data_IF_187938946301
#
_entry.id   IF_187938946301
#
_cell.length_a   1.000
_cell.length_b   1.000
_cell.length_c   1.000
_cell.angle_alpha   90.00
_cell.angle_beta   90.00
_cell.angle_gamma   90.00
#
_symmetry.space_group_name_H-M   'P 1'
#
loop_
_entity.id
_entity.type
_entity.pdbx_description
1 polymer ?
#
# COMPACT_ATOMS: atom_id res chain seq x y z
N UNK A 1 -6.09 16.57 -6.20
CA UNK A 1 -5.19 16.54 -7.52
C UNK A 1 -5.04 15.14 -7.99
N UNK A 2 -5.04 14.21 -8.72
CA UNK A 2 -4.10 13.16 -8.99
C UNK A 2 -2.69 13.36 -8.53
N UNK A 3 -2.21 13.20 -7.66
CA UNK A 3 -0.88 13.04 -7.22
C UNK A 3 -0.55 11.99 -8.59
N UNK A 4 0.44 13.08 -9.69
CA UNK A 4 1.53 12.23 -10.76
C UNK A 4 2.48 12.05 -9.87
N UNK A 5 2.59 10.80 -9.06
CA UNK A 5 3.90 10.70 -8.46
C UNK A 5 4.23 9.28 -8.91
N UNK A 6 5.70 8.92 -9.07
CA UNK A 6 6.30 8.28 -10.21
C UNK A 6 6.36 7.13 -9.04
N UNK A 7 5.90 6.19 -9.57
CA UNK A 7 6.04 4.46 -8.89
C UNK A 7 7.54 3.90 -8.98
N UNK A 8 8.44 4.68 -9.20
CA UNK A 8 10.11 4.27 -9.00
C UNK A 8 10.60 4.69 -7.77
N UNK A 9 9.76 6.00 -7.27
CA UNK A 9 9.81 6.07 -5.80
C UNK A 9 10.05 5.09 -4.58
N UNK A 10 8.79 3.88 -4.47
CA UNK A 10 8.50 3.14 -4.22
C UNK A 10 9.19 1.86 -3.68
N UNK A 11 10.41 1.70 -5.07
CA UNK A 11 11.32 0.81 -4.99
C UNK A 11 12.39 0.85 -4.17
N UNK A 12 12.62 1.98 -3.35
CA UNK A 12 13.33 2.72 -2.48
C UNK A 12 12.73 2.47 -1.03
N UNK A 13 13.40 2.26 -0.06
CA UNK A 13 13.22 2.15 1.35
C UNK A 13 13.72 3.36 2.15
N UNK A 14 14.84 4.01 1.93
CA UNK A 14 15.29 5.51 2.46
C UNK A 14 16.10 6.74 1.22
N UNK A 15 15.52 7.86 1.94
CA UNK A 15 16.23 8.44 0.71
C UNK A 15 17.34 8.56 0.55
N UNK A 16 18.61 7.99 1.16
CA UNK A 16 19.81 7.70 0.50
C UNK A 16 19.99 6.54 -0.43
N UNK A 17 19.10 5.79 -0.28
CA UNK A 17 18.94 4.69 -1.15
C UNK A 17 18.22 5.32 -2.94
N UNK A 18 17.57 5.95 -2.69
CA UNK A 18 17.16 6.95 -3.46
C UNK A 18 18.25 7.83 -4.41
N UNK A 19 18.68 8.42 -3.59
CA UNK A 19 19.86 9.65 -3.94
C UNK A 19 20.89 8.74 -4.67
N UNK A 20 20.96 7.21 -4.36
CA UNK A 20 22.56 6.44 -4.63
C UNK A 20 22.05 5.83 -5.86
N UNK A 21 20.61 5.78 -6.27
CA UNK A 21 20.52 5.45 -7.62
C UNK A 21 20.56 6.68 -8.94
N UNK A 22 20.75 7.66 -8.38
CA UNK A 22 20.97 8.65 -9.36
C UNK A 22 23.25 9.13 -9.71
N UNK A 23 23.78 8.10 -7.96
CA UNK A 23 25.54 8.42 -8.37
C UNK A 23 25.65 7.26 -9.39
N UNK A 24 26.96 7.82 -9.86
CA UNK A 24 27.37 7.28 -10.29
C UNK A 24 28.93 6.75 -9.19
N UNK A 25 29.70 5.65 -10.28
CA UNK A 25 30.56 4.83 -9.23
C UNK A 25 32.14 5.62 -9.58
N UNK A 26 32.17 6.58 -10.82
CA UNK A 26 32.77 8.19 -10.90
C UNK A 26 32.99 8.71 -9.63
N UNK A 27 31.61 8.86 -9.43
CA UNK A 27 31.61 10.37 -8.55
C UNK A 27 32.13 9.63 -7.06
N UNK A 28 32.11 8.87 -6.78
CA UNK A 28 32.77 7.80 -5.73
C UNK A 28 34.17 7.61 -6.01
N UNK A 29 34.79 7.50 -6.84
CA UNK A 29 35.71 7.81 -7.33
C UNK A 29 36.45 8.72 -6.90
N UNK A 30 35.53 10.12 -7.90
CA UNK A 30 36.61 11.10 -7.99
C UNK A 30 36.36 12.00 -6.33
N UNK A 31 35.05 12.45 -6.29
CA UNK A 31 34.76 12.94 -4.97
C UNK A 31 35.06 12.61 -3.50
N UNK A 32 34.85 11.15 -3.63
CA UNK A 32 35.44 10.54 -2.12
C UNK A 32 34.44 10.47 -1.52
N UNK A 33 33.62 12.08 -1.34
CA UNK A 33 32.71 12.13 0.05
C UNK A 33 31.28 12.24 -0.18
N UNK A 34 30.52 11.32 0.71
CA UNK A 34 29.41 10.79 0.34
C UNK A 34 28.42 12.45 0.27
N UNK A 35 28.89 13.71 1.14
CA UNK A 35 28.03 14.87 1.32
C UNK A 35 28.01 15.41 -0.11
N UNK A 36 29.11 15.89 -0.27
CA UNK A 36 29.42 16.39 -2.10
C UNK A 36 28.55 15.95 -2.91
N UNK A 37 28.52 14.71 -2.77
CA UNK A 37 28.04 13.48 -4.11
C UNK A 37 26.31 13.66 -3.55
N UNK A 38 25.71 13.94 -3.05
CA UNK A 38 24.57 13.95 -2.17
C UNK A 38 24.19 15.73 -2.64
N UNK A 39 24.95 16.98 -2.47
CA UNK A 39 24.83 17.79 -2.74
C UNK A 39 24.64 18.29 -4.22
N UNK A 40 25.67 17.26 -5.20
CA UNK A 40 25.69 17.69 -6.86
C UNK A 40 24.58 16.73 -7.06
N UNK A 41 24.01 15.52 -6.88
CA UNK A 41 22.77 14.54 -7.15
C UNK A 41 21.76 16.03 -7.00
N UNK A 42 21.41 16.85 -5.64
CA UNK A 42 20.05 17.00 -5.30
C UNK A 42 20.01 18.48 -6.56
N UNK A 43 21.56 19.30 -6.77
CA UNK A 43 21.39 19.86 -7.76
C UNK A 43 21.25 19.76 -9.04
N UNK A 44 20.70 18.56 -9.70
CA UNK A 44 19.92 17.96 -10.76
C UNK A 44 20.99 18.39 -12.12
N UNK A 45 22.17 18.35 -11.88
CA UNK A 45 23.29 18.96 -13.06
C UNK A 45 23.04 17.53 -14.11
N UNK A 46 22.68 16.02 -13.43
CA UNK A 46 23.13 14.75 -14.14
C UNK A 46 21.66 14.44 -15.07
N UNK A 47 20.62 14.72 -14.47
CA UNK A 47 19.46 14.33 -14.93
C UNK A 47 18.19 15.40 -14.99
N UNK A 48 17.80 15.34 -16.48
CA UNK A 48 16.55 16.27 -16.37
C UNK A 48 15.47 16.19 -15.51
N UNK A 49 15.46 14.84 -14.67
CA UNK A 49 14.22 14.56 -14.11
C UNK A 49 14.50 15.82 -12.66
N UNK A 50 13.37 16.27 -12.33
CA UNK A 50 13.27 16.85 -11.11
C UNK A 50 13.76 15.99 -9.94
N UNK A 51 14.90 16.20 -9.35
CA UNK A 51 14.87 15.14 -7.70
C UNK A 51 14.25 16.04 -6.32
N UNK A 52 13.48 14.65 -5.54
CA UNK A 52 12.70 15.04 -5.10
C UNK A 52 13.33 15.47 -3.59
N UNK A 53 13.43 17.01 -2.83
CA UNK A 53 13.70 16.54 -1.69
C UNK A 53 13.38 16.05 -0.53
N UNK A 54 13.82 15.77 0.63
CA UNK A 54 13.53 14.56 1.93
C UNK A 54 12.58 14.71 2.05
N UNK A 55 11.62 15.62 2.69
CA UNK A 55 10.39 15.72 2.62
C UNK A 55 9.69 15.18 1.57
N UNK A 56 9.47 15.48 0.96
CA UNK A 56 9.05 15.36 -0.27
C UNK A 56 8.50 13.86 -1.12
N UNK A 57 10.10 13.57 -0.79
CA UNK A 57 10.27 11.84 -0.65
C UNK A 57 9.01 11.14 -0.33
N UNK A 58 9.45 11.38 1.03
CA UNK A 58 8.31 11.00 1.99
C UNK A 58 6.79 10.65 1.85
N UNK A 59 6.70 12.47 1.59
CA UNK A 59 5.28 12.90 1.50
C UNK A 59 4.63 11.83 0.25
N UNK A 60 5.47 11.76 -0.95
CA UNK A 60 4.94 10.63 -2.13
C UNK A 60 4.74 9.79 -1.94
N UNK A 61 5.87 8.97 -1.54
CA UNK A 61 5.64 7.36 -1.15
C UNK A 61 4.56 7.35 -0.13
N UNK A 62 4.44 8.14 0.90
CA UNK A 62 3.31 7.83 1.94
C UNK A 62 2.08 7.86 0.70
N UNK A 63 1.93 9.16 0.12
CA UNK A 63 0.28 9.21 -0.70
C UNK A 63 0.50 8.23 -1.92
N UNK A 64 1.35 7.30 -2.47
CA UNK A 64 1.45 6.31 -3.27
C UNK A 64 1.48 5.12 -2.75
N UNK A 65 1.34 5.41 -0.92
CA UNK A 65 1.07 3.51 -0.56
C UNK A 65 -0.22 3.52 -0.22
N UNK A 66 -0.65 4.36 0.16
CA UNK A 66 -1.96 4.85 0.07
C UNK A 66 -3.14 4.84 -0.66
N UNK A 67 -2.43 5.61 -2.38
CA UNK A 67 -3.14 5.16 -3.68
C UNK A 67 -3.20 3.19 -3.97
N UNK A 68 -2.07 2.88 -3.56
CA UNK A 68 -2.05 1.35 -4.08
C UNK A 68 -2.71 0.89 -2.86
N UNK A 69 -2.88 1.04 -1.47
CA UNK A 69 -3.74 0.37 -0.32
C UNK A 69 -4.53 1.22 0.19
N UNK A 70 -5.36 1.72 -0.56
CA UNK A 70 -6.28 2.51 -0.10
C UNK A 70 -7.05 1.53 1.26
N UNK A 71 -7.07 1.96 2.16
CA UNK A 71 -7.60 1.19 3.18
C UNK A 71 -8.70 1.47 3.18
N UNK A 72 -9.84 0.45 2.46
CA UNK A 72 -11.26 0.72 2.79
C UNK A 72 -11.72 1.22 4.20
N UNK A 73 -11.65 2.27 4.67
CA UNK A 73 -12.40 2.98 5.73
C UNK A 73 -13.36 3.30 4.98
N UNK A 74 -14.09 2.20 5.02
CA UNK A 74 -15.88 2.04 5.07
C UNK A 74 -16.35 2.64 6.31
N UNK A 75 -16.86 3.86 6.53
CA UNK A 75 -17.03 4.30 7.49
C UNK A 75 -18.41 3.80 8.26
N UNK A 76 -19.49 3.61 7.93
CA UNK A 76 -20.34 3.12 8.20
C UNK A 76 -21.26 1.37 7.47
N UNK A 77 -21.24 0.42 8.39
CA UNK A 77 -22.21 -1.02 7.73
C UNK A 77 -23.44 -0.71 8.48
N UNK A 78 -23.68 -1.26 7.13
CA UNK A 78 -25.63 -1.31 7.02
C UNK A 78 -26.19 -2.12 9.07
N UNK A 79 -25.07 -3.17 8.92
CA UNK A 79 -25.33 -3.49 9.90
C UNK A 79 -25.95 -2.98 11.23
N UNK A 80 -24.56 -1.52 11.62
CA UNK A 80 -25.01 -0.85 12.66
C UNK A 80 -26.05 0.03 12.62
N UNK A 81 -27.04 -0.22 11.70
CA UNK A 81 -28.32 0.24 11.77
C UNK A 81 -29.34 -0.16 11.77
N UNK A 82 -29.35 -1.92 12.07
CA UNK A 82 -30.12 -2.85 11.68
C UNK A 82 -31.14 -3.11 12.77
N UNK A 83 -32.41 -2.41 13.13
CA UNK A 83 -33.22 -2.61 14.22
C UNK A 83 -34.26 -3.57 14.02
N UNK A 84 -34.17 -4.54 13.05
CA UNK A 84 -35.52 -5.61 12.68
C UNK A 84 -34.37 -7.16 13.31
N UNK A 85 -35.41 -8.06 13.70
CA UNK A 85 -34.95 -9.72 14.16
C UNK A 85 -35.21 -10.38 12.60
N UNK A 86 -35.19 -9.62 11.58
CA UNK A 86 -35.38 -10.44 10.72
C UNK A 86 -34.52 -11.63 10.42
N UNK A 87 -34.46 -13.13 10.95
CA UNK A 87 -33.01 -14.32 10.79
C UNK A 87 -32.08 -13.78 8.89
N UNK A 88 -32.87 -13.52 8.09
CA UNK A 88 -32.65 -13.43 6.80
C UNK A 88 -32.02 -12.08 6.77
N UNK A 89 -31.73 -11.12 7.58
CA UNK A 89 -31.26 -9.59 7.66
C UNK A 89 -30.36 -10.07 8.69
N UNK A 90 -30.08 -10.50 9.56
CA UNK A 90 -29.55 -10.46 10.21
C UNK A 90 -27.82 -11.52 9.86
N UNK A 91 -28.45 -12.52 9.36
CA UNK A 91 -26.99 -13.17 8.63
C UNK A 91 -26.56 -12.73 6.95
N UNK A 92 -27.41 -11.37 6.43
CA UNK A 92 -26.63 -10.64 5.97
C UNK A 92 -25.14 -9.72 6.62
N UNK A 93 -26.14 -9.03 7.59
CA UNK A 93 -25.33 -7.90 8.52
C UNK A 93 -24.27 -8.60 8.77
N UNK A 94 -24.18 -10.04 9.27
CA UNK A 94 -23.06 -10.66 9.55
C UNK A 94 -22.06 -11.13 8.35
N UNK A 95 -22.45 -11.25 7.65
CA UNK A 95 -21.65 -11.16 6.12
C UNK A 95 -21.20 -9.87 5.75
N UNK A 96 -21.46 -9.22 6.19
CA UNK A 96 -21.37 -7.56 5.20
C UNK A 96 -19.92 -7.32 5.35
N UNK A 97 -19.47 -7.62 6.73
CA UNK A 97 -17.82 -7.14 7.43
C UNK A 97 -16.94 -7.77 6.56
N UNK A 98 -16.92 -9.12 6.58
CA UNK A 98 -16.54 -10.21 5.70
C UNK A 98 -16.04 -9.93 4.12
N UNK A 99 -17.50 -9.80 3.39
CA UNK A 99 -17.42 -9.61 2.53
C UNK A 99 -16.67 -8.04 1.66
N UNK A 100 -16.99 -7.28 2.35
CA UNK A 100 -16.50 -5.69 2.39
C UNK A 100 -15.03 -5.31 2.27
N UNK A 101 -14.22 -6.18 2.71
CA UNK A 101 -13.02 -6.64 2.99
C UNK A 101 -12.42 -7.54 1.74
N UNK A 102 -13.53 -8.24 1.41
CA UNK A 102 -12.29 -9.29 0.03
C UNK A 102 -12.29 -10.17 0.81
N UNK A 103 -11.90 -10.74 2.21
CA UNK A 103 -11.52 -11.64 3.20
C UNK A 103 -12.51 -12.72 2.79
N UNK A 104 -13.10 -13.13 1.96
CA UNK A 104 -13.52 -14.28 1.19
C UNK A 104 -12.36 -16.04 1.49
N UNK A 105 -12.28 -16.32 2.48
CA UNK A 105 -12.45 -17.70 2.37
C UNK A 105 -13.18 -18.47 0.96
N UNK A 106 -13.09 -19.14 0.33
CA UNK A 106 -13.92 -19.90 -0.33
C UNK A 106 -14.64 -20.19 0.92
N UNK A 107 -16.30 -20.47 0.64
CA UNK A 107 -17.35 -21.54 0.54
C UNK A 107 -17.33 -21.74 2.13
N UNK A 108 -17.93 -21.54 3.03
CA UNK A 108 -18.73 -22.02 4.57
C UNK A 108 -20.18 -21.66 4.20
N UNK A 109 -20.92 -22.54 3.38
CA UNK A 109 -22.31 -22.18 3.97
C UNK A 109 -22.20 -23.39 5.17
N UNK A 110 -22.53 -22.65 6.51
CA UNK A 110 -23.47 -23.73 7.28
C UNK A 110 -24.55 -23.62 7.17
N UNK A 111 -25.39 -24.63 6.54
CA UNK A 111 -26.64 -25.42 6.62
C UNK A 111 -26.72 -25.98 7.79
N UNK A 112 -27.63 -25.95 8.72
CA UNK A 112 -27.59 -26.17 9.93
C UNK A 112 -27.45 -27.90 9.69
N UNK A 113 -26.51 -29.12 11.11
CA UNK A 113 -27.02 -29.81 11.16
C UNK A 113 -26.19 -31.10 10.45
N UNK A 114 -24.93 -31.29 10.06
CA UNK A 114 -24.06 -32.58 10.00
C UNK A 114 -22.76 -31.77 9.70
N UNK A 115 -22.06 -32.78 10.49
CA UNK A 115 -20.64 -32.72 10.56
C UNK A 115 -20.14 -33.70 9.89
N UNK A 116 -20.16 -33.04 8.50
CA UNK A 116 -18.97 -34.66 7.52
C UNK A 116 -18.18 -33.43 7.11
N UNK A 117 -16.68 -34.47 8.38
CA UNK A 117 -15.24 -33.87 7.71
C UNK A 117 -14.95 -35.28 6.70
N UNK A 118 -14.80 -34.27 5.79
CA UNK A 118 -14.21 -34.86 4.37
C UNK A 118 -12.30 -34.25 4.77
N UNK A 119 -11.76 -35.47 5.39
CA UNK A 119 -10.48 -35.67 5.25
C UNK A 119 -9.71 -35.45 3.69
N UNK A 120 -8.95 -34.93 3.39
CA UNK A 120 -8.03 -35.50 2.16
C UNK A 120 -7.92 -35.41 1.48
N UNK A 121 -6.58 -34.32 0.87
CA UNK A 121 -5.87 -35.10 -0.76
C UNK A 121 -6.75 -34.25 -1.91
N UNK A 122 -6.03 -32.98 -2.42
CA UNK A 122 -4.87 -33.12 -3.27
C UNK A 122 -3.80 -31.68 -3.45
#
# INVERSE_FOLDING_TARGET
>A
MPVRGDFNVLKFETYEEYLRSFTRIEEYRYLGNKRIINALVKLGYRTNATIYEEEEFYAVKKNLLDLINPKSIITTLFSCYLKGKDPALVALAEREERNMQKKLPLFSFKCGSAVASIHRVI
#
